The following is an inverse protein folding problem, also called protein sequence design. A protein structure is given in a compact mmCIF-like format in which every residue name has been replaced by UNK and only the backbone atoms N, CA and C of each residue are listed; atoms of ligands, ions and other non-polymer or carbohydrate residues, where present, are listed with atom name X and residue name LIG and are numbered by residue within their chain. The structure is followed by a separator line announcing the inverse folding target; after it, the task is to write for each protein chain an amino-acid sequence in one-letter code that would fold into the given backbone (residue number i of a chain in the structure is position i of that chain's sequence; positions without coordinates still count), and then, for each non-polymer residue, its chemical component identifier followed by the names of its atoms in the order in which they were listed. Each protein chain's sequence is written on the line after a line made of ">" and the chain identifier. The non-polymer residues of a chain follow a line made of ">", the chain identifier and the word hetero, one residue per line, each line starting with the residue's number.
data_IF_556782951006
#
_entry.id   IF_556782951006
#
_cell.length_a   1.000
_cell.length_b   1.000
_cell.length_c   1.000
_cell.angle_alpha   90.00
_cell.angle_beta   90.00
_cell.angle_gamma   90.00
#
_symmetry.space_group_name_H-M   'P 1'
#
loop_
_entity.id
_entity.type
_entity.pdbx_description
1 polymer ?
#
# COMPACT_ATOMS: atom_id res chain seq x y z
N UNK A 1 -4.13 29.45 -12.00
CA UNK A 1 -2.87 29.77 -11.55
C UNK A 1 -2.70 28.99 -12.41
N UNK A 2 -2.19 28.35 -14.09
CA UNK A 2 -2.18 27.49 -14.89
C UNK A 2 -0.86 27.92 -15.82
N UNK A 3 -0.41 27.79 -15.79
CA UNK A 3 0.78 27.92 -17.20
C UNK A 3 2.15 27.20 -16.60
N UNK A 4 2.74 26.88 -17.83
CA UNK A 4 4.15 26.43 -18.19
C UNK A 4 4.81 24.86 -17.43
N UNK A 5 4.14 24.33 -18.41
CA UNK A 5 5.22 22.74 -19.15
C UNK A 5 4.37 22.57 -20.55
N UNK A 6 4.96 23.55 -21.38
CA UNK A 6 4.59 22.87 -22.87
C UNK A 6 6.22 23.27 -23.51
N UNK A 7 7.23 22.10 -23.64
CA UNK A 7 8.72 22.18 -24.42
C UNK A 7 8.66 21.38 -25.35
N UNK A 8 7.42 20.38 -25.95
CA UNK A 8 7.27 19.59 -26.67
C UNK A 8 6.05 19.54 -26.81
N UNK A 9 5.80 20.02 -28.44
CA UNK A 9 3.90 19.88 -28.99
C UNK A 9 3.35 19.02 -28.96
N UNK A 10 3.22 18.16 -27.75
CA UNK A 10 2.78 16.83 -27.37
C UNK A 10 1.93 17.33 -25.95
N UNK A 11 0.66 17.44 -26.15
CA UNK A 11 -0.27 17.90 -24.32
C UNK A 11 0.08 16.80 -23.61
N UNK A 12 1.31 16.27 -23.22
CA UNK A 12 1.69 15.42 -22.35
C UNK A 12 1.07 14.92 -20.73
N UNK A 13 0.48 16.58 -20.33
CA UNK A 13 -0.24 16.57 -19.57
C UNK A 13 -1.50 15.95 -19.39
N UNK A 14 -2.42 15.53 -20.57
CA UNK A 14 -3.64 15.04 -21.33
C UNK A 14 -3.33 13.59 -20.85
N UNK A 15 -2.07 13.00 -21.83
CA UNK A 15 -1.99 12.01 -21.70
C UNK A 15 -1.77 11.39 -20.30
N UNK A 16 -0.88 11.83 -19.70
CA UNK A 16 -0.26 11.42 -18.14
C UNK A 16 -1.77 11.55 -17.13
N UNK A 17 -2.65 12.45 -16.90
CA UNK A 17 -3.74 12.40 -16.78
C UNK A 17 -4.79 11.29 -17.30
N UNK A 18 -4.63 10.82 -17.94
CA UNK A 18 -5.32 9.35 -18.24
C UNK A 18 -4.97 8.44 -17.43
N UNK A 19 -5.88 7.82 -16.70
CA UNK A 19 -5.98 6.68 -16.15
C UNK A 19 -4.61 5.91 -16.44
N UNK A 20 -4.49 5.39 -17.29
CA UNK A 20 -3.35 4.42 -18.42
C UNK A 20 -2.29 4.90 -18.41
N UNK A 21 -2.01 6.23 -18.46
CA UNK A 21 -0.69 7.45 -17.58
C UNK A 21 -0.24 6.91 -16.36
N UNK A 22 -0.93 7.31 -15.26
CA UNK A 22 -1.13 6.84 -13.88
C UNK A 22 -0.87 5.47 -14.02
N UNK A 23 -1.17 4.44 -14.55
CA UNK A 23 -0.63 2.97 -13.86
C UNK A 23 0.58 2.45 -14.43
N UNK A 24 0.59 2.92 -15.83
CA UNK A 24 2.18 3.21 -16.37
C UNK A 24 3.17 3.32 -14.99
N UNK A 25 2.86 4.09 -14.73
CA UNK A 25 4.30 5.14 -14.04
C UNK A 25 4.11 4.70 -12.28
N UNK A 26 2.82 4.16 -11.78
CA UNK A 26 2.69 3.26 -10.86
C UNK A 26 3.19 2.26 -10.93
N UNK A 27 2.81 1.27 -11.96
CA UNK A 27 3.15 -0.15 -12.55
C UNK A 27 5.13 0.17 -12.16
N UNK A 28 5.91 0.87 -12.80
CA UNK A 28 7.36 1.11 -12.62
C UNK A 28 7.70 1.30 -11.58
N UNK A 29 6.87 2.04 -10.60
CA UNK A 29 7.24 2.21 -9.17
C UNK A 29 7.68 1.25 -8.39
N UNK A 30 6.31 0.31 -8.45
CA UNK A 30 6.26 -1.32 -7.87
C UNK A 30 6.93 -2.47 -8.69
N UNK A 31 7.73 -2.28 -9.48
CA UNK A 31 8.37 -2.74 -10.44
C UNK A 31 9.73 -3.87 -9.46
N UNK A 32 10.47 -3.10 -8.86
CA UNK A 32 11.48 -3.44 -7.98
C UNK A 32 10.94 -4.68 -7.11
N UNK A 33 9.76 -4.64 -6.42
CA UNK A 33 8.80 -4.89 -5.47
C UNK A 33 8.18 -6.54 -6.47
N UNK A 34 7.78 -6.06 -7.54
CA UNK A 34 7.50 -7.29 -8.09
C UNK A 34 8.74 -7.90 -8.69
N UNK A 35 9.92 -8.00 -9.27
CA UNK A 35 10.98 -8.85 -9.43
C UNK A 35 11.54 -9.16 -8.32
N UNK A 36 11.61 -8.36 -7.04
CA UNK A 36 11.69 -9.24 -5.37
C UNK A 36 11.05 -10.76 -5.21
N UNK A 37 9.52 -10.55 -5.50
CA UNK A 37 8.94 -11.69 -5.35
C UNK A 37 8.90 -12.52 -6.37
N UNK A 38 9.00 -12.29 -7.14
CA UNK A 38 9.11 -13.32 -8.37
C UNK A 38 10.58 -14.09 -8.64
N UNK A 39 11.62 -13.03 -7.79
CA UNK A 39 13.02 -13.80 -7.96
C UNK A 39 12.89 -14.46 -6.70
N UNK A 40 12.37 -14.51 -6.15
CA UNK A 40 12.20 -15.49 -4.89
C UNK A 40 11.25 -16.58 -4.62
N UNK A 41 10.38 -16.36 -5.90
CA UNK A 41 9.35 -17.74 -6.58
C UNK A 41 10.33 -18.78 -7.74
N UNK A 42 11.25 -17.92 -7.72
CA UNK A 42 11.96 -18.49 -8.88
C UNK A 42 12.95 -19.76 -8.93
N UNK A 43 13.64 -18.48 -7.19
CA UNK A 43 14.79 -19.57 -6.45
C UNK A 43 14.26 -20.94 -5.39
N UNK A 44 12.90 -20.83 -5.69
CA UNK A 44 12.13 -21.92 -4.77
C UNK A 44 12.08 -23.38 -5.62
N UNK A 45 12.19 -22.97 -7.24
CA UNK A 45 11.51 -23.66 -8.07
C UNK A 45 13.05 -25.05 -8.12
N UNK A 46 12.71 -26.46 -7.43
CA UNK A 46 13.61 -27.40 -7.28
C UNK A 46 14.55 -27.66 -8.93
N UNK A 47 15.76 -27.56 -8.19
CA UNK A 47 16.66 -27.79 -10.12
C UNK A 47 16.73 -28.50 -10.22
N UNK A 48 16.15 -29.87 -9.78
CA UNK A 48 15.91 -31.47 -10.23
C UNK A 48 14.90 -31.25 -11.79
N UNK A 49 13.78 -30.51 -11.12
CA UNK A 49 12.65 -30.56 -11.42
C UNK A 49 13.22 -29.95 -13.32
N UNK A 50 13.89 -28.99 -13.22
CA UNK A 50 14.26 -28.36 -14.07
C UNK A 50 15.24 -29.00 -15.06
N UNK A 51 16.05 -29.51 -14.63
CA UNK A 51 17.09 -30.05 -15.07
C UNK A 51 16.90 -31.67 -15.97
N UNK A 52 15.72 -32.48 -15.61
CA UNK A 52 14.88 -33.70 -16.08
C UNK A 52 14.34 -33.06 -17.25
N UNK A 53 13.32 -31.81 -17.33
CA UNK A 53 12.91 -31.38 -18.19
C UNK A 53 13.38 -31.11 -19.67
N UNK A 54 14.78 -31.23 -19.38
CA UNK A 54 15.85 -30.31 -20.50
C UNK A 54 16.68 -31.52 -21.45
N UNK A 55 16.00 -32.79 -20.80
CA UNK A 55 16.36 -34.15 -21.67
C UNK A 55 15.25 -33.80 -22.76
N UNK A 56 14.36 -33.69 -22.60
CA UNK A 56 12.67 -34.14 -23.65
C UNK A 56 12.54 -32.70 -24.60
N UNK A 57 12.62 -31.28 -23.41
CA UNK A 57 12.47 -30.08 -24.17
C UNK A 57 13.59 -28.78 -24.05
N UNK A 58 13.67 -27.91 -24.93
CA UNK A 58 13.92 -26.58 -25.16
C UNK A 58 13.95 -25.88 -24.04
N UNK A 59 15.38 -25.12 -23.75
CA UNK A 59 15.50 -24.49 -22.69
C UNK A 59 14.09 -23.34 -22.67
N UNK A 60 13.39 -22.81 -23.76
CA UNK A 60 12.46 -21.83 -24.15
C UNK A 60 11.17 -22.64 -23.52
N UNK A 61 11.01 -23.92 -23.64
CA UNK A 61 9.52 -24.66 -23.75
C UNK A 61 9.72 -24.71 -22.32
N UNK A 62 11.28 -25.87 -21.67
CA UNK A 62 10.81 -25.74 -19.84
C UNK A 62 10.82 -24.63 -18.99
N UNK A 63 11.08 -23.51 -19.60
CA UNK A 63 10.77 -22.07 -18.97
C UNK A 63 8.98 -22.07 -19.27
N UNK A 64 8.29 -21.42 -19.93
CA UNK A 64 7.35 -21.06 -20.48
C UNK A 64 6.13 -22.89 -19.70
N UNK A 65 6.30 -24.14 -20.08
CA UNK A 65 5.57 -24.96 -19.78
C UNK A 65 5.89 -25.76 -18.53
N UNK A 66 6.88 -25.76 -17.96
CA UNK A 66 7.43 -26.46 -16.44
C UNK A 66 7.75 -25.65 -15.38
N UNK A 67 7.71 -24.38 -15.65
CA UNK A 67 8.69 -23.28 -14.95
C UNK A 67 7.58 -22.03 -14.65
N UNK A 68 6.19 -21.74 -15.56
CA UNK A 68 5.50 -21.21 -15.51
C UNK A 68 4.39 -21.21 -14.76
N UNK A 69 3.63 -22.64 -14.66
CA UNK A 69 2.97 -23.37 -13.83
C UNK A 69 3.42 -23.63 -12.70
N UNK A 70 4.53 -23.69 -12.33
CA UNK A 70 5.01 -24.00 -10.92
C UNK A 70 5.23 -22.87 -10.33
N UNK A 71 5.36 -20.97 -10.66
CA UNK A 71 5.35 -19.87 -10.33
C UNK A 71 4.05 -19.28 -10.77
N UNK A 72 3.22 -19.89 -11.13
CA UNK A 72 1.54 -19.06 -11.20
C UNK A 72 1.28 -18.89 -10.06
N UNK A 73 1.20 -19.73 -9.38
CA UNK A 73 0.42 -19.11 -8.04
C UNK A 73 1.56 -17.81 -7.38
N UNK A 74 2.77 -17.90 -7.42
CA UNK A 74 3.71 -16.53 -7.13
C UNK A 74 3.43 -15.39 -8.04
N UNK A 75 3.10 -15.48 -9.04
CA UNK A 75 2.51 -14.69 -9.74
C UNK A 75 1.55 -13.79 -9.69
N UNK A 76 0.32 -14.78 -9.39
CA UNK A 76 -1.04 -14.43 -8.53
C UNK A 76 -0.70 -13.74 -7.49
N UNK A 77 -0.28 -14.26 -6.55
CA UNK A 77 0.09 -13.42 -5.34
C UNK A 77 0.93 -12.22 -5.44
N UNK A 78 1.25 -12.13 -6.09
CA UNK A 78 2.74 -11.06 -6.27
C UNK A 78 1.50 -9.70 -7.41
N UNK A 79 0.29 -10.15 -8.76
CA UNK A 79 -0.07 -9.60 -9.04
C UNK A 79 -1.24 -8.50 -7.90
N UNK A 80 -1.77 -9.77 -6.87
CA UNK A 80 -2.28 -9.52 -6.27
C UNK A 80 -1.82 -8.38 -4.75
N UNK A 81 -0.72 -8.34 -4.12
CA UNK A 81 0.14 -7.38 -3.50
C UNK A 81 -0.41 -6.57 -4.17
N UNK A 82 0.56 -5.99 -5.60
CA UNK A 82 1.07 -4.95 -6.36
C UNK A 82 -0.91 -4.28 -6.84
N UNK A 83 -1.99 -5.07 -6.89
CA UNK A 83 -3.37 -4.18 -7.04
C UNK A 83 -3.19 -3.24 -6.08
N UNK A 84 -3.58 -4.05 -4.78
CA UNK A 84 -3.48 -3.62 -3.29
C UNK A 84 -2.20 -2.11 -3.46
N UNK A 85 -1.11 -2.37 -3.19
CA UNK A 85 -0.19 -1.45 -3.52
C UNK A 85 -0.82 -0.22 -4.51
N UNK A 86 -1.01 -0.15 -5.59
CA UNK A 86 -1.68 0.43 -6.37
C UNK A 86 -2.71 1.10 -5.56
N UNK A 87 -3.70 0.69 -5.30
CA UNK A 87 -5.21 1.52 -4.77
C UNK A 87 -4.94 2.14 -3.81
N UNK A 88 -3.95 1.47 -2.83
CA UNK A 88 -3.18 2.55 -1.85
C UNK A 88 -2.93 3.64 -1.85
N UNK A 89 -2.55 3.58 -3.41
CA UNK A 89 -1.34 4.98 -3.80
C UNK A 89 -2.54 5.91 -4.19
N UNK A 90 -2.21 6.84 -2.92
CA UNK A 90 -3.04 8.45 -3.35
C UNK A 90 -2.53 9.36 -3.77
N UNK A 91 -0.63 9.13 -3.92
CA UNK A 91 0.19 10.56 -3.58
C UNK A 91 0.41 10.76 -5.60
N UNK A 92 0.73 9.53 -5.97
CA UNK A 92 0.64 9.17 -7.74
C UNK A 92 -0.67 10.03 -8.56
N UNK A 93 -1.82 9.82 -8.34
CA UNK A 93 -3.02 10.29 -8.25
C UNK A 93 -3.00 11.61 -8.27
N UNK A 94 -2.50 12.37 -6.98
CA UNK A 94 -2.62 13.66 -6.79
C UNK A 94 -1.46 14.60 -7.72
N UNK A 95 -0.21 14.13 -7.68
CA UNK A 95 0.67 14.33 -8.67
C UNK A 95 0.19 14.71 -9.89
N UNK A 96 -0.46 13.42 -10.33
CA UNK A 96 -1.18 13.73 -11.99
C UNK A 96 -2.23 14.77 -11.79
N UNK A 97 -3.17 15.08 -11.10
CA UNK A 97 -4.50 15.19 -10.99
C UNK A 97 -5.32 14.54 -11.51
N UNK A 98 -5.08 13.24 -11.60
CA UNK A 98 -6.37 12.03 -11.69
C UNK A 98 -7.10 11.80 -10.49
N UNK A 99 -8.68 12.00 -10.63
CA UNK A 99 -9.15 11.84 -9.08
C UNK A 99 -9.90 10.24 -9.61
N UNK A 100 -8.92 9.69 -8.35
CA UNK A 100 -9.20 8.58 -7.86
C UNK A 100 -10.13 8.08 -6.69
N UNK A 101 -10.93 7.22 -6.13
CA UNK A 101 -11.32 6.99 -5.41
C UNK A 101 -10.53 7.26 -3.79
N UNK A 102 -9.22 7.02 -3.94
CA UNK A 102 -8.36 7.40 -3.13
C UNK A 102 -8.13 8.78 -2.49
N UNK A 103 -7.85 9.45 -3.73
CA UNK A 103 -7.68 11.22 -3.42
C UNK A 103 -8.79 11.40 -3.27
N UNK A 104 -10.00 11.33 -3.75
CA UNK A 104 -11.34 11.52 -3.46
C UNK A 104 -11.46 11.83 -1.80
N UNK A 105 -11.32 10.65 -0.95
CA UNK A 105 -11.37 10.30 0.38
C UNK A 105 -10.31 11.45 0.88
N UNK A 106 -9.07 11.70 -0.02
CA UNK A 106 -8.44 12.76 0.89
C UNK A 106 -8.52 14.26 0.92
N UNK A 107 -9.25 14.61 -0.60
CA UNK A 107 -9.65 16.00 -0.70
C UNK A 107 -10.97 15.70 -0.11
N UNK A 108 -11.63 15.39 0.58
CA UNK A 108 -12.97 15.56 1.15
C UNK A 108 -12.70 15.66 2.42
N UNK A 109 -11.94 15.13 2.72
CA UNK A 109 -11.39 15.07 4.41
C UNK A 109 -10.55 16.83 4.72
N UNK A 110 -9.29 16.97 3.82
CA UNK A 110 -8.36 17.62 3.81
C UNK A 110 -8.98 19.08 2.96
N UNK A 111 -9.31 18.63 1.96
CA UNK A 111 -9.93 20.14 1.69
C UNK A 111 -10.83 20.76 1.53
N UNK A 112 -12.19 19.88 1.45
CA UNK A 112 -13.63 20.26 1.77
C UNK A 112 -13.73 20.27 3.47
N UNK A 113 -13.50 19.73 3.72
CA UNK A 113 -13.61 19.55 5.54
C UNK A 113 -15.08 18.74 5.68
N UNK A 114 -15.56 18.18 5.01
CA UNK A 114 -16.30 17.37 4.84
C UNK A 114 -16.68 15.86 5.38
N UNK A 115 -16.38 15.91 6.54
CA UNK A 115 -16.16 14.45 7.26
C UNK A 115 -16.95 13.50 6.99
N UNK A 116 -18.42 13.96 6.84
CA UNK A 116 -19.81 12.73 6.28
C UNK A 116 -19.65 12.25 5.37
N UNK A 117 -19.48 13.29 4.02
CA UNK A 117 -19.04 12.52 2.74
C UNK A 117 -17.84 11.47 2.56
N UNK A 118 -17.01 12.25 3.41
CA UNK A 118 -15.29 11.51 3.51
C UNK A 118 -15.67 9.92 3.81
N UNK A 119 -16.72 9.90 5.14
CA UNK A 119 -16.72 8.91 6.13
C UNK A 119 -17.17 7.55 4.99
N UNK A 120 -18.36 8.64 4.11
CA UNK A 120 -19.44 7.45 3.05
C UNK A 120 -18.25 6.95 2.18
N UNK A 121 -17.22 7.68 2.04
CA UNK A 121 -16.81 7.28 0.77
C UNK A 121 -15.62 6.15 1.04
N UNK A 122 -15.40 6.34 2.20
CA UNK A 122 -14.21 5.46 3.08
C UNK A 122 -15.09 3.79 2.88
N UNK A 123 -15.95 3.85 3.49
CA UNK A 123 -16.65 2.87 3.64
C UNK A 123 -16.87 2.13 2.32
N UNK A 124 -17.50 2.85 1.41
CA UNK A 124 -17.42 2.05 0.33
C UNK A 124 -16.22 1.55 -0.48
N UNK A 125 -14.95 2.78 -0.40
CA UNK A 125 -13.39 2.16 -0.54
C UNK A 125 -13.34 0.82 -0.05
N UNK A 126 -13.76 0.60 1.51
CA UNK A 126 -13.12 -0.60 1.96
C UNK A 126 -13.85 -1.22 1.66
N UNK A 127 -15.27 -1.15 1.41
CA UNK A 127 -15.86 -2.84 0.94
C UNK A 127 -15.65 -3.29 -0.35
N UNK A 128 -15.40 -2.20 -1.44
CA UNK A 128 -14.83 -2.85 -2.59
C UNK A 128 -12.96 -3.63 -2.75
N UNK A 129 -12.21 -2.39 -1.76
CA UNK A 129 -11.10 -3.07 -1.39
C UNK A 129 -10.79 -4.92 -1.09
N UNK A 130 -12.34 -5.09 0.01
CA UNK A 130 -12.32 -5.82 0.72
C UNK A 130 -13.35 -6.86 -0.46
N UNK A 131 -13.89 -6.88 -1.00
CA UNK A 131 -14.90 -7.67 -2.32
C UNK A 131 -12.89 -8.39 -3.59
N UNK A 132 -12.17 -7.28 -3.63
CA UNK A 132 -11.53 -7.17 -4.55
C UNK A 132 -10.25 -8.56 -3.67
N UNK A 133 -10.07 -8.42 -2.96
CA UNK A 133 -8.84 -9.00 -2.16
C UNK A 133 -9.72 -10.44 -1.46
N UNK A 134 -11.14 -10.46 -1.73
CA UNK A 134 -12.26 -11.63 -1.70
C UNK A 134 -11.93 -12.72 -2.57
N UNK A 135 -12.21 -12.18 -3.43
CA UNK A 135 -11.79 -12.57 -4.91
C UNK A 135 -10.29 -13.09 -4.99
N UNK A 136 -9.32 -12.21 -4.83
CA UNK A 136 -8.30 -12.99 -4.99
C UNK A 136 -7.65 -14.28 -4.10
N UNK A 137 -8.57 -13.83 -2.91
CA UNK A 137 -8.26 -14.77 -1.85
C UNK A 137 -8.74 -16.11 -1.88
N UNK A 138 -9.79 -16.18 -2.60
CA UNK A 138 -10.20 -17.86 -3.44
C UNK A 138 -9.69 -18.03 -4.57
N UNK A 139 -9.02 -17.19 -5.30
CA UNK A 139 -8.29 -17.61 -6.72
C UNK A 139 -7.23 -17.94 -6.54
N UNK A 140 -6.35 -17.54 -4.98
CA UNK A 140 -5.71 -18.19 -4.62
C UNK A 140 -5.18 -19.65 -3.65
N UNK A 141 -6.42 -19.35 -3.38
CA UNK A 141 -6.55 -21.02 -2.10
C UNK A 141 -6.60 -22.18 -3.04
N UNK A 142 -5.93 -22.22 -4.22
CA UNK A 142 -5.80 -23.36 -4.89
C UNK A 142 -4.73 -24.01 -4.14
N UNK A 143 -4.29 -25.34 -4.05
CA UNK A 143 -3.29 -25.73 -3.13
C UNK A 143 -2.15 -25.26 -3.04
N UNK A 144 -1.74 -23.94 -2.48
CA UNK A 144 -0.31 -23.30 -2.72
C UNK A 144 0.39 -24.65 -2.43
N UNK A 145 1.42 -25.26 -3.34
CA UNK A 145 1.98 -26.43 -2.95
C UNK A 145 3.04 -25.63 -1.96
N UNK A 146 3.31 -26.14 -0.96
CA UNK A 146 4.07 -25.77 0.34
C UNK A 146 4.92 -24.73 0.03
N UNK A 147 5.44 -23.14 0.50
CA UNK A 147 6.27 -23.08 0.02
C UNK A 147 7.32 -23.00 1.02
N UNK A 148 7.78 -24.55 0.55
CA UNK A 148 9.44 -24.85 1.22
C UNK A 148 10.25 -23.57 1.40
N UNK A 149 9.74 -22.23 0.79
CA UNK A 149 10.17 -20.89 0.47
C UNK A 149 10.40 -20.48 2.10
N UNK A 150 9.66 -20.75 3.05
CA UNK A 150 9.55 -20.30 4.26
C UNK A 150 10.06 -21.40 5.42
N UNK A 151 10.82 -22.60 5.20
CA UNK A 151 11.29 -23.34 5.86
C UNK A 151 13.13 -23.35 5.27
N UNK A 152 13.36 -22.57 4.74
CA UNK A 152 14.78 -22.13 4.34
C UNK A 152 14.98 -20.74 4.91
N UNK A 153 14.96 -20.83 6.26
CA UNK A 153 15.69 -20.11 7.18
C UNK A 153 16.09 -18.97 6.42
N UNK A 154 16.09 -17.90 6.73
CA UNK A 154 17.49 -17.04 6.41
C UNK A 154 18.45 -16.62 7.15
N UNK A 155 19.42 -17.92 7.41
CA UNK A 155 20.28 -18.33 8.06
C UNK A 155 21.42 -16.80 7.44
N UNK A 156 21.43 -15.62 8.62
CA UNK A 156 22.09 -14.97 8.32
C UNK A 156 23.00 -15.05 8.82
N UNK A 157 24.37 -16.06 8.85
CA UNK A 157 25.61 -15.63 9.93
C UNK A 157 26.16 -14.01 9.30
N UNK A 158 25.09 -13.54 10.10
CA UNK A 158 25.92 -11.89 10.28
C UNK A 158 26.10 -11.83 11.51
N UNK A 159 27.77 -11.75 12.02
CA UNK A 159 28.56 -11.36 12.93
C UNK A 159 27.50 -10.29 13.95
N UNK A 160 26.91 -11.13 15.08
CA UNK A 160 25.94 -10.10 15.93
C UNK A 160 26.08 -8.73 15.90
N UNK A 161 27.22 -7.96 16.08
CA UNK A 161 27.91 -6.87 15.45
C UNK A 161 26.76 -6.03 14.77
N UNK A 162 26.98 -6.81 13.58
CA UNK A 162 26.25 -5.62 12.50
C UNK A 162 24.75 -5.61 12.30
N UNK A 163 24.45 -6.38 13.01
CA UNK A 163 22.52 -7.26 13.42
C UNK A 163 22.63 -5.87 14.74
N UNK A 164 23.27 -6.02 15.39
CA UNK A 164 22.34 -4.70 16.23
C UNK A 164 22.47 -3.72 15.74
N UNK A 165 23.80 -2.81 15.01
CA UNK A 165 23.69 -1.67 14.57
C UNK A 165 22.86 -1.34 13.36
N UNK A 166 22.27 -2.67 12.65
CA UNK A 166 21.15 -2.65 11.53
C UNK A 166 19.59 -2.23 12.38
N UNK A 167 19.39 -3.05 13.25
CA UNK A 167 18.64 -2.96 13.63
C UNK A 167 18.24 -1.61 15.20
N UNK A 168 19.46 -1.41 15.25
CA UNK A 168 19.39 -0.10 15.86
C UNK A 168 19.57 1.26 14.99
N UNK A 169 19.75 1.33 13.83
CA UNK A 169 19.53 2.14 12.85
C UNK A 169 18.10 2.01 12.56
N UNK A 170 17.63 1.18 12.45
CA UNK A 170 15.79 0.98 11.80
C UNK A 170 15.12 1.64 12.81
N UNK A 171 15.22 1.29 13.85
CA UNK A 171 14.70 1.51 15.39
C UNK A 171 14.98 3.25 15.46
N UNK A 172 16.30 4.11 15.13
CA UNK A 172 16.39 5.06 15.27
C UNK A 172 15.46 6.06 14.53
N UNK A 173 16.20 5.41 13.08
CA UNK A 173 15.45 5.76 11.97
C UNK A 173 13.09 6.29 12.29
N UNK A 174 13.09 5.25 12.59
CA UNK A 174 11.62 4.97 12.61
C UNK A 174 11.25 6.02 14.06
N UNK A 175 12.10 5.99 15.11
CA UNK A 175 11.57 6.75 15.60
C UNK A 175 11.69 8.42 15.67
N UNK A 176 12.48 8.65 14.85
CA UNK A 176 12.76 10.00 14.16
C UNK A 176 11.86 10.31 13.21
N UNK A 177 11.62 9.69 12.48
CA UNK A 177 10.80 9.83 11.15
C UNK A 177 9.08 10.04 12.08
N UNK A 178 9.17 8.99 13.07
CA UNK A 178 7.57 9.18 13.93
C UNK A 178 7.67 10.44 14.91
N UNK A 179 8.52 10.79 15.57
CA UNK A 179 8.89 12.18 16.67
C UNK A 179 8.77 13.23 15.94
N UNK A 180 9.48 13.54 14.74
CA UNK A 180 9.52 14.70 13.95
C UNK A 180 7.71 15.30 13.08
N UNK A 181 7.03 14.49 12.99
CA UNK A 181 6.09 14.90 13.19
C UNK A 181 5.37 15.26 13.69
N UNK A 182 5.25 14.39 14.75
CA UNK A 182 4.47 14.54 15.99
C UNK A 182 4.79 15.52 16.60
N UNK A 183 5.82 16.21 16.53
CA UNK A 183 6.74 17.48 17.18
C UNK A 183 6.48 18.37 16.17
N UNK A 184 6.48 18.49 15.19
CA UNK A 184 5.77 19.46 14.31
C UNK A 184 4.43 19.57 14.24
N UNK A 185 3.60 18.60 14.42
CA UNK A 185 1.93 19.09 14.76
C UNK A 185 2.06 19.25 16.49
N UNK A 186 2.75 19.09 17.40
CA UNK A 186 2.65 20.01 18.48
C UNK A 186 2.78 21.12 18.60
N UNK A 187 4.01 22.17 18.10
CA UNK A 187 4.66 23.30 17.71
C UNK A 187 3.37 23.98 17.05
N UNK A 188 2.60 23.34 16.10
CA UNK A 188 1.59 24.14 15.46
C UNK A 188 0.13 24.04 16.16
N UNK A 189 0.02 23.04 16.77
CA UNK A 189 -1.54 23.01 17.46
C UNK A 189 -1.47 23.76 18.76
N UNK A 190 -0.06 24.43 19.73
CA UNK A 190 -0.06 24.93 20.54
C UNK A 190 -0.96 26.33 20.56
N UNK A 191 -0.96 27.00 19.68
CA UNK A 191 -1.34 28.64 19.39
C UNK A 191 -2.70 28.25 18.92
N UNK A 192 -3.28 27.45 18.56
CA UNK A 192 -4.97 27.06 18.07
C UNK A 192 -5.32 26.56 19.19
N UNK A 193 -4.70 25.87 20.37
CA UNK A 193 -5.42 25.31 21.23
C UNK A 193 -6.17 26.54 22.26
N UNK A 194 -5.45 27.89 22.24
CA UNK A 194 -6.20 28.60 23.29
C UNK A 194 -7.55 29.11 22.35
N UNK A 195 -7.45 28.74 21.35
CA UNK A 195 -8.37 29.30 20.06
C UNK A 195 -9.77 28.30 20.31
N UNK A 196 -9.45 26.85 19.98
CA UNK A 196 -10.44 26.08 20.15
C UNK A 196 -10.64 25.26 21.69
N UNK A 197 -10.14 25.80 22.90
CA UNK A 197 -10.61 25.80 23.59
C UNK A 197 -11.92 26.92 24.34
N UNK A 198 -11.96 27.81 23.56
CA UNK A 198 -12.71 28.72 24.02
C UNK A 198 -13.69 28.06 23.12
N UNK A 199 -13.56 27.94 21.79
CA UNK A 199 -14.74 27.41 20.88
C UNK A 199 -15.58 26.68 21.42
N UNK A 200 -14.74 25.50 21.45
CA UNK A 200 -15.14 23.49 21.93
C UNK A 200 -15.81 23.91 22.95
N UNK A 201 -15.50 24.74 24.13
CA UNK A 201 -16.09 24.51 25.79
C UNK A 201 -18.01 24.08 25.07
N UNK A 202 -18.85 24.40 24.59
CA UNK A 202 -20.35 24.19 24.53
C UNK A 202 -20.20 22.57 24.18
N UNK A 203 -19.44 22.24 23.08
CA UNK A 203 -19.74 20.69 23.22
C UNK A 203 -19.22 19.86 23.86
N UNK A 204 -17.76 20.15 24.21
CA UNK A 204 -17.68 19.47 25.74
C UNK A 204 -18.86 18.92 26.96
N UNK A 205 -19.41 20.21 27.11
CA UNK A 205 -19.89 20.10 28.05
C UNK A 205 -21.73 19.12 27.89
N UNK A 206 -21.97 19.62 26.13
CA UNK A 206 -22.89 18.18 25.62
C UNK A 206 -22.18 17.15 25.53
N UNK A 207 -21.77 16.70 25.41
CA UNK A 207 -21.07 14.95 25.50
C UNK A 207 -21.02 14.75 27.04
N UNK A 208 -20.59 15.48 28.02
CA UNK A 208 -20.71 14.99 29.20
C UNK A 208 -22.09 14.84 29.54
N UNK A 209 -23.00 15.56 29.28
CA UNK A 209 -24.27 15.51 29.55
C UNK A 209 -25.04 14.05 28.85
N UNK A 210 -24.79 14.34 27.53
CA UNK A 210 -25.04 12.40 26.91
C UNK A 210 -24.65 11.39 27.66
N UNK A 211 -23.06 11.49 28.14
CA UNK A 211 -22.73 10.28 28.73
C UNK A 211 -23.71 9.89 30.05
N UNK A 212 -24.03 11.31 30.96
CA UNK A 212 -24.28 11.14 32.04
C UNK A 212 -25.83 10.71 32.02
N UNK A 213 -26.63 11.32 31.03
CA UNK A 213 -28.08 10.86 30.83
C UNK A 213 -27.77 9.42 30.61
N UNK A 214 -27.07 8.80 29.75
CA UNK A 214 -27.05 7.56 29.50
C UNK A 214 -26.80 6.70 30.89
N UNK A 215 -25.68 7.10 31.61
CA UNK A 215 -25.49 6.20 32.81
C UNK A 215 -26.64 6.50 33.94
N UNK A 216 -27.40 7.35 33.87
CA UNK A 216 -28.69 7.40 34.95
C UNK A 216 -29.77 6.20 33.92
N UNK A 217 -29.84 6.29 32.83
CA UNK A 217 -30.85 5.72 32.49
C UNK A 217 -31.04 3.97 32.63
N UNK A 218 -29.18 3.46 32.65
CA UNK A 218 -28.69 1.97 32.60
C UNK A 218 -28.90 1.62 34.06
N UNK A 219 -29.09 2.56 35.07
CA UNK A 219 -28.90 2.09 36.75
C UNK A 219 -30.60 1.77 36.82
#
# INVERSE_FOLDING_TARGET
>A
MGCCISFFGIQLGDWLAHPIGAGFIIGLSYSPIAVLILLMALHNVPREVAEDALFDVTHWRVLLKVITPLITPAIGGCAALLFLLAMLDFGVADFLGVRTLAFEIFFLFDGIYDVHSATVTSLLFSIVTLFVFLILWRWLRRPLTEPRALQRGWHWEMHGFWYGCAVGTGITLALVLTALPLASLFIHAIPELAVIIRASTPAIAHSVICSASAAILAT
#
